data_IF_207854221129
#
_entry.id   IF_207854221129
#
_cell.length_a   1.000
_cell.length_b   1.000
_cell.length_c   1.000
_cell.angle_alpha   90.00
_cell.angle_beta   90.00
_cell.angle_gamma   90.00
#
_symmetry.space_group_name_H-M   'P 1'
#
loop_
_entity.id
_entity.type
_entity.pdbx_description
1 polymer ?
#
# COMPACT_ATOMS: atom_id res chain seq x y z
N UNK A 1 -25.17 -0.49 35.71
CA UNK A 1 -23.80 -0.79 35.50
C UNK A 1 -23.68 -1.65 33.82
N UNK A 2 -24.88 -2.21 33.45
CA UNK A 2 -24.34 -2.83 32.29
C UNK A 2 -24.47 -1.95 31.05
N UNK A 3 -25.85 -0.99 30.78
CA UNK A 3 -25.46 0.22 30.02
C UNK A 3 -23.87 0.74 29.41
N UNK A 4 -23.06 0.95 30.15
CA UNK A 4 -21.78 1.11 30.08
C UNK A 4 -20.57 0.28 29.30
N UNK A 5 -20.41 -0.66 29.98
CA UNK A 5 -19.83 -1.47 29.62
C UNK A 5 -20.54 -2.13 28.10
N UNK A 6 -21.45 -2.38 27.97
CA UNK A 6 -21.90 -2.47 26.53
C UNK A 6 -21.82 -1.51 25.58
N UNK A 7 -21.74 0.01 25.82
CA UNK A 7 -21.73 0.89 24.82
C UNK A 7 -20.09 1.06 24.70
N UNK A 8 -18.81 0.73 25.69
CA UNK A 8 -17.21 0.73 26.03
C UNK A 8 -17.54 -0.55 24.91
N UNK A 9 -18.08 -1.89 24.85
CA UNK A 9 -17.83 -3.05 24.21
C UNK A 9 -18.13 -2.64 22.70
N UNK A 10 -19.35 -1.84 22.09
CA UNK A 10 -19.39 -1.23 20.89
C UNK A 10 -18.66 0.13 20.26
N UNK A 11 -17.65 0.76 20.98
CA UNK A 11 -17.09 1.27 20.89
C UNK A 11 -15.61 0.90 20.44
N UNK A 12 -15.35 -0.68 21.35
CA UNK A 12 -14.02 -0.72 20.85
C UNK A 12 -14.03 -1.78 19.39
N UNK A 13 -15.32 -2.22 19.79
CA UNK A 13 -15.43 -2.95 18.10
C UNK A 13 -15.62 -2.20 16.99
N UNK A 14 -16.14 -0.72 17.21
CA UNK A 14 -15.80 -0.13 15.95
C UNK A 14 -14.87 0.41 15.95
N UNK A 15 -14.12 1.06 16.97
CA UNK A 15 -12.20 1.09 16.52
C UNK A 15 -11.60 0.16 15.64
N UNK A 16 -11.92 -1.08 16.05
CA UNK A 16 -11.43 -2.22 15.07
C UNK A 16 -11.45 -2.16 14.25
N UNK A 17 -12.63 -2.22 14.03
CA UNK A 17 -13.54 -2.50 12.62
C UNK A 17 -12.73 -1.34 11.74
N UNK A 18 -12.25 -0.13 11.92
CA UNK A 18 -11.81 1.03 11.46
C UNK A 18 -10.16 0.82 11.16
N UNK A 19 -9.80 0.48 12.06
CA UNK A 19 -8.36 -0.24 11.94
C UNK A 19 -8.24 -1.10 11.13
N UNK A 20 -8.94 -2.51 10.96
CA UNK A 20 -8.42 -3.07 10.31
C UNK A 20 -9.01 -2.73 8.29
N UNK A 21 -10.32 -1.85 8.64
CA UNK A 21 -10.35 -1.34 7.14
C UNK A 21 -8.61 -0.56 6.96
N UNK A 22 -8.29 0.35 7.54
CA UNK A 22 -6.88 0.65 7.59
C UNK A 22 -5.58 -0.17 6.86
N UNK A 23 -5.46 -1.00 7.54
CA UNK A 23 -4.30 -2.30 7.56
C UNK A 23 -4.77 -2.59 6.46
N UNK A 24 -6.50 -3.76 6.04
CA UNK A 24 -6.12 -4.09 4.77
C UNK A 24 -5.85 -3.12 3.32
N UNK A 25 -6.62 -1.88 3.58
CA UNK A 25 -5.96 -1.10 2.36
C UNK A 25 -4.43 -1.32 2.22
N UNK A 26 -3.90 -0.69 2.86
CA UNK A 26 -2.83 -0.46 3.38
C UNK A 26 -1.53 -2.29 2.71
N UNK A 27 -1.92 -3.19 3.04
CA UNK A 27 -1.57 -4.81 2.52
C UNK A 27 -1.71 -4.78 1.33
N UNK A 28 -3.31 -4.26 0.59
CA UNK A 28 -3.36 -4.43 -0.95
C UNK A 28 -2.36 -3.18 -1.72
N UNK A 29 -2.39 -2.67 -1.02
CA UNK A 29 -1.62 -1.14 -1.83
C UNK A 29 0.28 -1.85 -1.57
N UNK A 30 0.55 -2.88 -0.90
CA UNK A 30 1.57 -3.29 -1.34
C UNK A 30 1.89 -4.18 -2.38
N UNK A 31 0.52 -4.66 -2.30
CA UNK A 31 0.49 -6.05 -3.21
C UNK A 31 0.28 -5.52 -4.84
N UNK A 32 -0.25 -4.49 -5.19
CA UNK A 32 -0.71 -3.51 -6.21
C UNK A 32 0.17 -3.63 -7.19
N UNK A 33 1.67 -2.90 -6.71
CA UNK A 33 2.89 -2.59 -7.70
C UNK A 33 3.31 -4.51 -7.81
N UNK A 34 3.24 -4.79 -7.02
CA UNK A 34 3.94 -6.42 -7.64
C UNK A 34 2.82 -7.05 -8.64
N UNK A 35 1.59 -7.17 -8.51
CA UNK A 35 0.58 -7.38 -9.58
C UNK A 35 0.77 -6.86 -10.99
N UNK A 36 1.38 -5.14 -10.84
CA UNK A 36 1.19 -4.41 -12.13
C UNK A 36 2.79 -4.63 -12.62
N UNK A 37 3.49 -5.35 -11.91
CA UNK A 37 5.00 -5.86 -13.08
C UNK A 37 4.79 -6.97 -13.25
N UNK A 38 4.15 -7.69 -12.74
CA UNK A 38 3.69 -9.29 -13.34
C UNK A 38 3.15 -8.99 -15.03
N UNK A 39 2.13 -8.14 -14.78
CA UNK A 39 1.11 -7.87 -15.73
C UNK A 39 1.76 -7.00 -16.75
N UNK A 40 2.83 -6.12 -16.55
CA UNK A 40 3.47 -5.50 -17.69
C UNK A 40 5.02 -6.29 -17.75
N UNK A 41 5.10 -7.14 -17.49
CA UNK A 41 5.76 -8.29 -18.16
C UNK A 41 5.72 -9.51 -19.51
N UNK A 42 4.30 -9.40 -19.81
CA UNK A 42 3.25 -9.92 -21.24
C UNK A 42 3.45 -8.85 -22.20
N UNK A 43 3.32 -7.35 -21.60
CA UNK A 43 3.69 -6.36 -23.04
C UNK A 43 5.00 -6.12 -23.46
N UNK A 44 5.10 -5.97 -24.40
CA UNK A 44 6.65 -5.53 -25.48
C UNK A 44 6.65 -3.96 -24.90
N UNK A 45 7.94 -3.48 -24.43
CA UNK A 45 8.07 -2.45 -24.64
C UNK A 45 9.31 -1.84 -25.27
N UNK A 46 9.58 -1.00 -26.52
CA UNK A 46 10.65 -1.08 -26.85
C UNK A 46 12.06 -0.09 -26.00
N UNK A 47 11.51 0.65 -25.11
CA UNK A 47 11.97 1.50 -24.29
C UNK A 47 12.24 1.51 -23.12
N UNK A 48 12.96 1.24 -21.77
CA UNK A 48 12.95 1.19 -20.59
C UNK A 48 12.01 2.25 -19.99
N UNK A 49 12.04 3.52 -20.56
CA UNK A 49 10.98 4.66 -20.35
C UNK A 49 9.63 4.80 -20.54
N UNK A 50 9.60 3.33 -21.82
CA UNK A 50 7.90 3.53 -21.85
C UNK A 50 7.39 2.14 -20.92
N UNK A 51 8.48 1.35 -20.62
CA UNK A 51 8.48 0.16 -19.31
C UNK A 51 7.73 0.81 -18.05
N UNK A 52 8.57 1.69 -17.89
CA UNK A 52 8.66 2.77 -16.55
C UNK A 52 7.18 3.72 -16.51
N UNK A 53 6.53 3.85 -17.85
CA UNK A 53 5.50 4.82 -17.47
C UNK A 53 4.33 3.94 -17.40
N UNK A 54 4.69 2.95 -18.47
CA UNK A 54 3.10 1.80 -17.97
C UNK A 54 3.11 1.28 -16.46
N UNK A 55 4.22 0.79 -15.92
CA UNK A 55 4.04 0.12 -14.68
C UNK A 55 3.47 2.01 -14.05
N UNK A 56 4.04 2.55 -14.04
CA UNK A 56 3.51 3.98 -13.43
C UNK A 56 2.06 4.06 -13.28
N UNK A 57 1.64 4.29 -14.37
CA UNK A 57 0.46 4.11 -14.80
C UNK A 57 -1.10 3.12 -14.30
N UNK A 58 -0.73 2.18 -14.11
CA UNK A 58 -0.91 0.73 -14.14
C UNK A 58 -1.26 1.19 -12.72
N UNK A 59 0.08 0.98 -11.63
CA UNK A 59 0.03 0.71 -10.33
C UNK A 59 -0.83 2.58 -9.81
N UNK A 60 -0.90 3.77 -10.50
CA UNK A 60 -1.61 4.60 -9.96
C UNK A 60 -2.90 4.63 -9.93
N UNK A 61 -3.47 3.93 -11.32
CA UNK A 61 -5.14 3.19 -11.39
C UNK A 61 -5.22 2.40 -10.77
N UNK A 62 -4.44 1.26 -10.35
CA UNK A 62 -4.95 0.54 -9.29
C UNK A 62 -4.84 0.95 -7.75
N UNK A 63 -4.40 1.90 -7.48
CA UNK A 63 -4.65 2.85 -6.49
C UNK A 63 -5.41 3.30 -6.08
N UNK A 64 -5.85 4.25 -6.84
CA UNK A 64 -7.00 5.48 -6.71
C UNK A 64 -7.88 4.21 -6.83
N UNK A 65 -8.81 3.14 -7.29
CA UNK A 65 -9.57 2.59 -7.49
C UNK A 65 -9.98 1.99 -6.11
N UNK A 66 -8.65 1.60 -5.40
CA UNK A 66 -8.57 0.92 -3.96
C UNK A 66 -8.62 2.04 -2.64
N UNK A 67 -7.83 3.53 -3.13
CA UNK A 67 -7.76 4.33 -2.00
C UNK A 67 -8.83 5.24 -1.94
N UNK A 68 -9.63 5.53 -3.13
CA UNK A 68 -10.41 6.85 -3.17
C UNK A 68 -11.84 6.16 -3.55
N UNK A 69 -11.98 5.15 -5.33
CA UNK A 69 -13.35 4.73 -5.34
C UNK A 69 -13.95 3.92 -4.21
N UNK A 70 -13.21 2.78 -3.83
CA UNK A 70 -13.40 1.89 -3.23
C UNK A 70 -14.38 2.12 -1.88
N UNK A 71 -13.70 2.76 -0.92
CA UNK A 71 -14.33 3.79 0.29
C UNK A 71 -15.39 4.63 -0.02
N UNK A 72 -15.46 6.00 -1.20
CA UNK A 72 -16.49 6.29 -1.94
C UNK A 72 -17.60 5.56 -2.12
N UNK A 73 -17.60 4.42 -2.49
CA UNK A 73 -18.84 3.38 -2.99
C UNK A 73 -19.65 2.76 -1.58
N UNK A 74 -18.44 2.18 -0.93
CA UNK A 74 -18.98 1.34 0.01
C UNK A 74 -19.59 2.10 1.52
N UNK A 75 -19.07 3.39 0.93
CA UNK A 75 -19.41 4.39 2.42
C UNK A 75 -20.56 5.11 1.92
N UNK A 76 -21.73 5.06 2.67
CA UNK A 76 -22.95 5.96 2.04
C UNK A 76 -22.85 7.55 2.83
N UNK A 77 -23.19 8.34 2.06
CA UNK A 77 -22.88 9.94 2.10
C UNK A 77 -23.24 10.42 3.60
N UNK A 78 -24.20 9.55 3.82
CA UNK A 78 -24.80 9.97 5.35
C UNK A 78 -24.01 9.88 6.60
N UNK A 79 -23.30 9.06 6.47
CA UNK A 79 -22.42 8.28 7.67
C UNK A 79 -21.25 9.82 7.20
N UNK A 80 -21.06 10.36 6.18
CA UNK A 80 -19.91 11.41 5.98
C UNK A 80 -20.49 12.87 6.57
N UNK A 81 -21.40 13.19 6.80
CA UNK A 81 -22.15 14.18 6.98
C UNK A 81 -22.68 14.19 9.04
N UNK A 82 -22.73 13.08 9.58
CA UNK A 82 -23.14 12.92 10.98
C UNK A 82 -21.88 13.76 11.64
N UNK A 83 -22.65 14.66 12.54
CA UNK A 83 -21.97 15.57 13.72
C UNK A 83 -21.68 14.74 15.14
N UNK A 84 -21.43 13.62 14.90
CA UNK A 84 -21.39 12.41 16.03
C UNK A 84 -19.92 11.88 16.19
N UNK A 85 -18.90 12.19 16.58
CA UNK A 85 -17.88 11.05 17.31
C UNK A 85 -17.56 9.73 16.30
N UNK A 86 -17.66 9.60 15.26
CA UNK A 86 -17.67 8.92 14.21
C UNK A 86 -17.51 9.06 12.98
N UNK A 87 -16.92 10.21 12.31
CA UNK A 87 -16.80 11.04 11.13
C UNK A 87 -16.05 9.92 10.73
N UNK A 88 -16.08 9.95 8.91
CA UNK A 88 -15.52 9.22 8.06
C UNK A 88 -14.35 9.88 8.07
N UNK A 89 -13.94 11.10 8.46
CA UNK A 89 -12.24 11.61 8.67
C UNK A 89 -11.35 11.09 9.27
N UNK A 90 -11.94 10.22 10.41
CA UNK A 90 -10.93 9.82 11.64
C UNK A 90 -10.61 8.17 10.55
N UNK A 91 -11.54 7.60 9.73
CA UNK A 91 -11.42 6.24 9.06
C UNK A 91 -10.34 6.71 7.95
N UNK A 92 -10.66 7.33 7.07
CA UNK A 92 -9.68 8.47 6.17
C UNK A 92 -8.32 8.63 6.62
N UNK A 93 -8.24 9.28 7.84
CA UNK A 93 -7.31 9.86 8.65
C UNK A 93 -6.13 8.31 9.07
N UNK A 94 -6.83 7.48 9.59
CA UNK A 94 -6.16 6.35 9.74
C UNK A 94 -5.75 5.30 8.72
N UNK A 95 -6.22 5.66 7.55
CA UNK A 95 -5.51 5.15 6.15
C UNK A 95 -4.23 5.95 5.75
N UNK A 96 -4.54 6.98 5.77
CA UNK A 96 -3.28 8.13 5.52
C UNK A 96 -2.15 7.94 6.53
N UNK A 97 -1.89 7.55 7.90
CA UNK A 97 -1.46 7.48 8.82
C UNK A 97 -0.54 6.13 8.53
N UNK A 98 -1.44 5.14 8.30
CA UNK A 98 -1.05 3.94 7.71
C UNK A 98 0.26 4.06 6.65
N UNK A 99 -0.67 4.22 5.62
CA UNK A 99 0.13 4.93 4.01
C UNK A 99 1.96 5.76 4.32
N UNK A 100 2.25 6.32 5.16
CA UNK A 100 2.42 7.14 5.12
C UNK A 100 3.45 6.43 6.03
N UNK A 101 3.93 5.94 6.82
CA UNK A 101 4.57 4.62 7.68
C UNK A 101 5.13 3.37 6.90
N UNK A 102 4.31 2.79 6.02
CA UNK A 102 4.23 1.92 4.91
C UNK A 102 5.51 1.90 4.32
N UNK A 103 5.38 3.01 3.49
CA UNK A 103 7.10 3.11 2.75
C UNK A 103 8.29 3.08 3.42
N UNK A 104 8.72 3.86 4.54
CA UNK A 104 9.91 3.76 5.46
C UNK A 104 9.82 2.13 5.96
N UNK A 105 9.15 1.50 6.36
CA UNK A 105 9.18 0.44 7.51
C UNK A 105 9.40 -0.46 6.09
N UNK A 106 8.91 -0.60 4.90
CA UNK A 106 9.26 -1.63 3.93
C UNK A 106 10.59 -1.51 3.56
N UNK A 107 11.14 -0.10 3.59
CA UNK A 107 12.42 0.12 2.94
C UNK A 107 13.73 -0.06 4.23
N UNK A 108 13.13 -0.32 5.49
CA UNK A 108 13.81 -0.39 6.45
C UNK A 108 14.07 -2.30 6.32
N UNK A 109 12.93 -2.71 6.76
CA UNK A 109 12.79 -4.00 6.57
C UNK A 109 13.28 -4.84 5.64
N UNK A 110 13.55 -4.39 4.27
CA UNK A 110 14.16 -4.37 3.38
C UNK A 110 13.91 -6.45 2.76
N UNK A 111 12.68 -6.74 3.84
CA UNK A 111 12.26 -8.20 3.35
C UNK A 111 12.98 -9.09 2.24
N UNK A 112 12.62 -8.63 1.02
CA UNK A 112 13.09 -9.22 0.13
C UNK A 112 14.95 -9.54 -0.30
N UNK A 113 15.59 -8.32 0.11
CA UNK A 113 17.06 -7.95 0.33
C UNK A 113 17.34 -9.18 1.14
N UNK A 114 16.85 -8.55 2.56
CA UNK A 114 17.32 -9.85 3.35
C UNK A 114 17.08 -11.71 3.63
N UNK A 115 16.01 -11.83 2.45
CA UNK A 115 16.11 -13.01 2.40
C UNK A 115 16.91 -13.64 1.60
N UNK A 116 17.42 -13.09 0.35
CA UNK A 116 18.00 -13.45 -0.56
C UNK A 116 19.44 -13.65 -0.19
N UNK A 117 19.74 -12.49 0.56
CA UNK A 117 21.59 -12.62 1.34
C UNK A 117 21.56 -13.80 2.50
N UNK A 118 20.52 -13.93 3.26
CA UNK A 118 20.97 -15.05 3.99
C UNK A 118 20.14 -16.28 3.87
N UNK A 119 18.90 -16.50 3.06
CA UNK A 119 19.02 -17.65 2.98
C UNK A 119 19.38 -17.90 1.04
N UNK A 120 19.13 -17.11 0.36
CA UNK A 120 19.74 -17.87 -1.22
C UNK A 120 21.32 -17.67 -0.88
N UNK A 121 21.82 -16.59 -0.82
CA UNK A 121 23.26 -16.56 -1.05
C UNK A 121 23.92 -17.36 -0.69
N UNK A 122 24.03 -18.17 0.63
CA UNK A 122 24.88 -19.29 0.80
C UNK A 122 24.32 -20.43 0.12
N UNK A 123 23.17 -21.05 -0.40
CA UNK A 123 22.69 -21.92 -1.31
C UNK A 123 23.35 -21.60 -2.59
N UNK A 124 23.43 -20.70 -2.95
CA UNK A 124 23.79 -20.53 -4.37
C UNK A 124 25.03 -21.09 -4.88
N UNK A 125 25.12 -22.63 -6.05
CA UNK A 125 26.38 -23.37 -6.52
C UNK A 125 27.57 -22.52 -6.79
N UNK A 126 27.43 -21.22 -7.56
CA UNK A 126 28.79 -20.49 -7.87
C UNK A 126 28.78 -19.13 -7.31
N UNK A 127 30.30 -18.80 -7.01
CA UNK A 127 30.21 -17.40 -6.43
C UNK A 127 29.69 -15.92 -7.27
N UNK A 128 29.77 -16.53 -8.74
CA UNK A 128 28.72 -15.15 -9.70
C UNK A 128 27.39 -15.36 -9.00
N UNK A 129 27.06 -16.29 -9.13
CA UNK A 129 25.10 -16.39 -8.57
C UNK A 129 25.48 -15.79 -7.26
N UNK A 130 26.14 -16.18 -6.50
CA UNK A 130 26.28 -15.73 -5.06
C UNK A 130 26.48 -14.23 -4.86
N UNK A 131 27.06 -13.59 -5.53
CA UNK A 131 27.25 -12.19 -5.84
C UNK A 131 25.93 -11.49 -6.38
N UNK A 132 24.94 -12.23 -7.12
CA UNK A 132 23.57 -11.93 -7.76
C UNK A 132 22.54 -11.49 -6.60
N UNK A 133 22.61 -12.05 -5.40
CA UNK A 133 21.97 -12.57 -4.49
C UNK A 133 22.15 -11.60 -3.20
N UNK A 134 23.90 -10.81 -3.92
CA UNK A 134 24.34 -9.26 -2.48
C UNK A 134 23.94 -8.26 -3.60
N UNK A 135 23.24 -8.08 -4.92
CA UNK A 135 23.02 -7.09 -5.87
C UNK A 135 22.09 -6.07 -5.00
N UNK A 136 21.99 -5.18 -4.98
CA UNK A 136 20.85 -4.55 -4.57
C UNK A 136 19.42 -4.20 -5.47
N UNK A 137 18.52 -3.96 -5.00
CA UNK A 137 17.25 -3.86 -5.55
C UNK A 137 17.43 -2.90 -6.80
N UNK A 138 16.61 -3.11 -7.66
CA UNK A 138 17.27 -2.56 -8.94
C UNK A 138 16.05 -1.34 -8.72
N UNK A 139 16.85 -0.13 -9.16
CA UNK A 139 16.20 1.06 -8.80
C UNK A 139 14.97 1.29 -9.60
N UNK A 140 13.49 1.36 -9.72
CA UNK A 140 12.68 1.39 -10.62
C UNK A 140 11.95 2.79 -9.93
N UNK A 141 12.02 3.36 -11.41
CA UNK A 141 11.29 5.36 -10.80
C UNK A 141 9.86 5.10 -10.84
N UNK A 142 9.37 4.53 -11.59
CA UNK A 142 7.78 4.62 -12.05
C UNK A 142 7.12 3.92 -10.45
N UNK A 143 7.69 3.32 -9.80
CA UNK A 143 7.53 2.72 -8.47
C UNK A 143 7.87 4.10 -7.49
N UNK A 144 8.96 4.59 -7.74
CA UNK A 144 9.14 5.72 -6.14
C UNK A 144 8.46 7.25 -6.86
N UNK A 145 7.98 7.48 -8.06
CA UNK A 145 7.07 8.56 -8.47
C UNK A 145 5.59 8.54 -8.13
N UNK A 146 5.16 6.59 -8.00
CA UNK A 146 3.59 6.44 -7.78
C UNK A 146 3.62 6.82 -6.20
N UNK A 147 4.73 6.09 -5.45
CA UNK A 147 4.65 6.66 -3.83
C UNK A 147 4.27 8.19 -3.36
N UNK A 148 5.40 8.89 -3.94
CA UNK A 148 5.74 10.29 -4.01
C UNK A 148 4.12 10.74 -4.40
N UNK A 149 3.42 10.53 -5.37
CA UNK A 149 2.33 11.48 -5.85
C UNK A 149 0.59 10.50 -5.43
N UNK A 150 0.83 10.05 -4.89
CA UNK A 150 -0.02 9.20 -3.80
C UNK A 150 -0.41 9.95 -2.62
N UNK A 151 0.66 10.50 -2.25
CA UNK A 151 0.43 11.07 -1.13
C UNK A 151 -0.14 12.77 -1.31
N UNK A 152 0.40 12.87 -2.62
CA UNK A 152 -0.09 14.59 -3.15
C UNK A 152 -1.59 14.11 -3.52
N UNK A 153 -2.02 13.15 -4.41
CA UNK A 153 -3.32 13.44 -5.09
C UNK A 153 -3.89 12.91 -3.74
N UNK A 154 -3.93 12.24 -3.09
CA UNK A 154 -4.80 11.81 -1.77
C UNK A 154 -5.05 13.16 -1.03
N UNK A 155 -4.36 14.28 -1.22
CA UNK A 155 -4.53 15.33 -0.39
C UNK A 155 -5.36 16.24 -1.14
N UNK A 156 -5.30 16.07 -2.36
CA UNK A 156 -6.26 17.06 -3.47
C UNK A 156 -7.73 16.62 -3.83
N UNK A 157 -7.61 15.14 -3.39
CA UNK A 157 -9.14 14.59 -3.29
C UNK A 157 -9.84 14.82 -2.22
N UNK A 158 -9.67 15.01 -0.92
CA UNK A 158 -10.18 15.71 0.39
C UNK A 158 -9.90 16.93 0.75
#
# INVERSE_FOLDING_TARGET
MNRTLAGCLVYLARKLATAWQAVTIAAINIVTPLVCKILTKYESHARDGDLQASIYIKTTVFRWVITALAPAIVTPFADTASNADKSLLDGVRAIFIAEIWRVPLLAILDIIGNFRRHFLGPRAPDQRRMNLHFQGAHYNLGERYTVRKDVSTVCNFW
#
